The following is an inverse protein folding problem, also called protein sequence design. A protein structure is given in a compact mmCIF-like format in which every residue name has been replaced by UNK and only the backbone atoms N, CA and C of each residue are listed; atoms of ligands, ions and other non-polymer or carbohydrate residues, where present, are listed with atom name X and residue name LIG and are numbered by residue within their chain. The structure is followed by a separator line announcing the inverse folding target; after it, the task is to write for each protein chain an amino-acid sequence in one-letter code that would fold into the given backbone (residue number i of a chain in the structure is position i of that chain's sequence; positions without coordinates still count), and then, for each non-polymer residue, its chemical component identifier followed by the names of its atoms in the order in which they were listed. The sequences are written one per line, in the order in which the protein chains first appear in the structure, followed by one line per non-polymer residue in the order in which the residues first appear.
data_IF_860079975883
#
_entry.id   IF_860079975883
#
_cell.length_a   1.000
_cell.length_b   1.000
_cell.length_c   1.000
_cell.angle_alpha   90.00
_cell.angle_beta   90.00
_cell.angle_gamma   90.00
#
_symmetry.space_group_name_H-M   'P 1'
#
loop_
_entity.id
_entity.type
_entity.pdbx_description
1 polymer ?
#
# COMPACT_ATOMS: atom_id res chain seq x y z
N UNK A 1 16.44 53.86 -37.82
CA UNK A 1 16.58 53.27 -36.25
C UNK A 1 15.26 52.86 -35.22
N UNK A 2 14.06 53.19 -35.00
CA UNK A 2 12.90 52.82 -34.31
C UNK A 2 12.51 51.36 -35.06
N UNK A 3 12.60 51.38 -36.20
CA UNK A 3 11.84 49.77 -36.68
C UNK A 3 13.32 48.87 -35.97
N UNK A 4 14.32 49.15 -36.91
CA UNK A 4 15.26 48.30 -35.96
C UNK A 4 15.45 47.65 -35.14
N UNK A 5 15.20 48.60 -34.16
CA UNK A 5 14.60 48.31 -32.24
C UNK A 5 13.69 47.68 -32.28
N UNK A 6 12.51 47.80 -32.99
CA UNK A 6 11.52 46.88 -32.84
C UNK A 6 11.28 45.56 -33.66
N UNK A 7 12.47 45.63 -34.42
CA UNK A 7 12.79 44.00 -34.93
C UNK A 7 13.86 43.36 -34.04
N UNK A 8 14.64 43.75 -33.79
CA UNK A 8 15.49 42.96 -32.43
C UNK A 8 14.74 42.55 -31.47
N UNK A 9 13.81 43.78 -30.64
CA UNK A 9 13.16 43.22 -29.64
C UNK A 9 12.01 41.93 -29.77
N UNK A 10 11.60 42.09 -31.23
CA UNK A 10 10.89 40.71 -31.28
C UNK A 10 11.47 39.01 -31.59
N UNK A 11 13.11 39.94 -31.94
CA UNK A 11 13.77 38.31 -32.09
C UNK A 11 13.78 37.85 -30.63
N UNK A 12 14.54 39.16 -29.64
CA UNK A 12 14.72 38.49 -28.42
C UNK A 12 13.73 38.14 -27.83
N UNK A 13 12.64 38.58 -28.21
CA UNK A 13 11.10 37.89 -27.29
C UNK A 13 10.99 36.38 -27.79
N UNK A 14 11.02 36.15 -29.35
CA UNK A 14 11.19 34.89 -29.97
C UNK A 14 11.78 34.24 -29.53
N UNK A 15 13.41 34.56 -29.05
CA UNK A 15 14.75 33.49 -28.40
C UNK A 15 13.73 33.24 -27.21
N UNK A 16 13.66 34.25 -26.10
CA UNK A 16 13.94 34.22 -25.02
C UNK A 16 12.37 32.95 -24.94
N UNK A 17 11.45 32.88 -25.96
CA UNK A 17 10.07 32.61 -25.78
C UNK A 17 10.39 30.77 -26.26
N UNK A 18 11.57 30.53 -27.18
CA UNK A 18 12.41 29.48 -27.40
C UNK A 18 12.65 28.63 -26.60
N UNK A 19 13.61 29.56 -26.18
CA UNK A 19 15.54 28.99 -25.70
C UNK A 19 15.32 29.17 -23.55
N UNK A 20 14.44 30.32 -23.38
CA UNK A 20 14.29 30.41 -21.92
C UNK A 20 13.47 29.47 -21.03
N UNK A 21 14.04 28.12 -21.07
CA UNK A 21 13.58 27.02 -20.72
C UNK A 21 12.76 26.85 -19.71
N UNK A 22 12.68 27.95 -18.85
CA UNK A 22 11.76 27.98 -17.36
C UNK A 22 10.55 28.44 -17.67
N UNK A 23 10.04 29.36 -18.71
CA UNK A 23 8.76 29.71 -19.00
C UNK A 23 8.38 29.46 -20.13
N UNK A 24 8.90 28.30 -21.47
CA UNK A 24 8.58 27.64 -22.28
C UNK A 24 7.52 26.89 -22.14
N UNK A 25 6.64 27.64 -22.91
CA UNK A 25 5.11 26.49 -22.97
C UNK A 25 5.29 25.58 -23.00
N UNK A 26 6.18 24.59 -23.46
CA UNK A 26 6.70 23.01 -23.67
C UNK A 26 6.58 22.71 -22.18
N UNK A 27 7.45 23.22 -21.08
CA UNK A 27 8.00 23.19 -20.04
C UNK A 27 6.05 22.92 -19.06
N UNK A 28 5.11 23.64 -19.29
CA UNK A 28 3.81 24.00 -18.73
C UNK A 28 2.88 22.75 -19.37
N UNK A 29 3.47 22.21 -20.35
CA UNK A 29 2.96 21.22 -21.00
C UNK A 29 3.28 19.58 -20.64
N UNK A 30 4.44 19.52 -20.28
CA UNK A 30 5.25 18.84 -19.63
C UNK A 30 4.33 18.11 -18.38
N UNK A 31 4.95 19.49 -17.04
CA UNK A 31 4.28 19.29 -16.20
C UNK A 31 2.61 19.04 -16.05
N UNK A 32 1.78 19.43 -16.75
CA UNK A 32 0.65 19.05 -16.57
C UNK A 32 0.16 17.54 -16.75
N UNK A 33 1.18 16.67 -17.90
CA UNK A 33 1.41 15.35 -18.50
C UNK A 33 1.58 14.56 -17.04
N UNK A 34 2.52 15.28 -16.78
CA UNK A 34 3.36 14.47 -15.43
C UNK A 34 2.30 14.44 -14.40
N UNK A 35 1.46 15.64 -14.20
CA UNK A 35 0.48 15.34 -12.99
C UNK A 35 -0.77 15.02 -13.36
N UNK A 36 -0.76 15.01 -14.63
CA UNK A 36 -2.05 13.66 -14.94
C UNK A 36 -1.89 12.45 -14.63
N UNK A 37 -0.28 11.60 -15.23
CA UNK A 37 -0.08 10.70 -15.05
C UNK A 37 0.49 10.16 -13.16
N UNK A 38 0.40 11.05 -12.45
CA UNK A 38 0.48 10.78 -11.17
C UNK A 38 -0.70 11.34 -10.45
N UNK A 39 -1.35 11.75 -10.82
CA UNK A 39 -2.82 11.75 -10.50
C UNK A 39 -3.51 10.37 -10.61
N UNK A 40 -3.38 9.92 -11.71
CA UNK A 40 -3.85 8.63 -12.02
C UNK A 40 -2.93 7.23 -11.39
N UNK A 41 -2.32 7.71 -11.02
CA UNK A 41 -1.33 5.98 -10.42
C UNK A 41 -1.71 6.16 -8.80
N UNK A 42 -1.79 7.63 -8.02
CA UNK A 42 -2.58 8.39 -7.27
C UNK A 42 -3.99 7.59 -6.78
N UNK A 43 -5.02 7.42 -7.86
CA UNK A 43 -5.88 7.05 -8.06
C UNK A 43 -6.31 5.70 -8.11
N UNK A 44 -5.28 4.84 -8.67
CA UNK A 44 -5.39 4.00 -8.68
C UNK A 44 -4.71 2.78 -7.53
N UNK A 45 -3.58 3.78 -6.98
CA UNK A 45 -2.98 3.06 -5.55
C UNK A 45 -4.12 2.84 -4.46
N UNK A 46 -5.38 3.91 -4.57
CA UNK A 46 -5.88 4.35 -3.44
C UNK A 46 -7.07 3.67 -3.63
N UNK A 47 -7.79 3.23 -4.89
CA UNK A 47 -8.81 2.10 -5.22
C UNK A 47 -8.44 0.58 -5.03
N UNK A 48 -6.94 0.33 -5.12
CA UNK A 48 -6.01 -0.86 -4.69
C UNK A 48 -6.54 -0.77 -3.00
N UNK A 49 -6.11 0.23 -2.40
CA UNK A 49 -6.10 0.18 -0.37
C UNK A 49 -7.22 0.56 -0.24
N UNK A 50 -8.33 0.36 -0.70
CA UNK A 50 -9.83 0.64 -0.73
C UNK A 50 -10.74 -0.64 -0.51
N UNK A 51 -9.82 -1.02 -1.83
CA UNK A 51 -10.20 -2.88 -1.91
C UNK A 51 -9.88 -3.60 -0.90
N UNK A 52 -8.46 -3.49 -0.59
CA UNK A 52 -7.75 -4.25 0.30
C UNK A 52 -8.18 -4.45 1.57
N UNK A 53 -8.47 -3.05 1.81
CA UNK A 53 -9.32 -2.80 3.60
C UNK A 53 -10.45 -3.47 3.42
N UNK A 54 -11.73 -3.33 2.54
CA UNK A 54 -12.91 -4.12 2.10
C UNK A 54 -12.41 -5.61 2.39
N UNK A 55 -11.80 -6.07 1.64
CA UNK A 55 -10.86 -7.62 1.67
C UNK A 55 -11.10 -7.76 2.83
N UNK A 56 -10.07 -6.95 4.00
CA UNK A 56 -9.56 -7.15 5.49
C UNK A 56 -10.62 -7.36 6.64
N UNK A 57 -11.61 -6.34 5.96
CA UNK A 57 -13.08 -6.12 7.02
C UNK A 57 -14.01 -7.29 6.76
N UNK A 58 -13.98 -8.08 5.61
CA UNK A 58 -14.92 -8.80 5.34
C UNK A 58 -14.30 -10.09 6.05
N UNK A 59 -12.76 -10.47 6.68
CA UNK A 59 -12.39 -11.39 6.70
C UNK A 59 -12.27 -11.37 8.03
N UNK A 60 -12.40 -10.02 8.61
CA UNK A 60 -12.37 -9.88 10.50
C UNK A 60 -13.55 -9.90 10.62
N UNK A 61 -15.01 -9.90 10.18
CA UNK A 61 -15.93 -9.91 10.00
C UNK A 61 -16.29 -12.04 10.20
N UNK A 62 -15.91 -12.43 9.16
CA UNK A 62 -15.52 -13.62 9.37
C UNK A 62 -14.32 -14.58 10.49
N UNK A 63 -14.20 -13.70 11.21
CA UNK A 63 -13.05 -13.96 11.58
C UNK A 63 -13.03 -15.64 12.63
N UNK A 64 -14.27 -15.86 13.03
CA UNK A 64 -14.49 -17.06 13.68
C UNK A 64 -14.07 -18.56 12.73
N UNK A 65 -14.27 -18.13 11.13
CA UNK A 65 -13.69 -19.52 10.35
C UNK A 65 -12.68 -18.98 10.36
N UNK A 66 -11.67 -18.00 10.23
CA UNK A 66 -9.73 -17.83 10.78
C UNK A 66 -9.72 -18.52 12.07
N UNK A 67 -10.37 -18.30 12.84
CA UNK A 67 -9.88 -18.71 13.98
C UNK A 67 -10.00 -20.27 14.18
N UNK A 68 -11.15 -20.72 14.25
CA UNK A 68 -11.44 -22.60 13.54
C UNK A 68 -10.69 -22.91 12.67
N UNK A 69 -9.86 -22.30 11.45
CA UNK A 69 -9.11 -22.60 10.90
C UNK A 69 -7.62 -22.77 11.73
N UNK A 70 -7.09 -21.90 12.16
CA UNK A 70 -5.69 -21.98 13.62
C UNK A 70 -6.30 -22.87 14.24
N UNK A 71 -7.02 -22.91 14.78
CA UNK A 71 -7.35 -24.05 16.39
C UNK A 71 -7.01 -25.24 15.33
N UNK A 72 -7.98 -25.40 14.29
CA UNK A 72 -8.25 -26.95 13.87
C UNK A 72 -6.68 -27.48 12.96
N UNK A 73 -5.99 -26.44 12.16
CA UNK A 73 -4.97 -27.19 11.30
C UNK A 73 -3.69 -26.67 11.94
N UNK A 74 -3.77 -25.30 12.83
CA UNK A 74 -2.72 -25.52 13.19
C UNK A 74 -2.27 -25.47 14.80
N UNK A 75 -3.22 -25.54 15.54
CA UNK A 75 -3.64 -25.85 16.93
C UNK A 75 -2.99 -24.32 17.51
N UNK A 76 -3.12 -23.07 16.99
CA UNK A 76 -2.74 -22.09 17.53
C UNK A 76 -4.21 -22.01 18.76
N UNK A 77 -3.36 -20.77 19.70
CA UNK A 77 -4.42 -20.56 20.87
C UNK A 77 -4.00 -18.95 21.22
N UNK A 78 -4.86 -18.34 21.26
CA UNK A 78 -4.98 -16.66 21.81
C UNK A 78 -4.48 -16.65 22.87
N UNK A 79 -3.60 -15.26 23.23
CA UNK A 79 -3.23 -14.59 24.63
C UNK A 79 -3.78 -14.94 25.69
N UNK A 80 -3.62 -15.45 26.37
CA UNK A 80 -4.55 -15.98 27.77
C UNK A 80 -5.74 -17.07 27.72
N UNK A 81 -5.38 -18.05 26.45
CA UNK A 81 -6.03 -19.21 26.62
C UNK A 81 -4.68 -20.20 26.98
N UNK A 82 -5.72 -21.17 27.59
CA UNK A 82 -5.23 -22.61 28.36
C UNK A 82 -5.15 -23.88 27.43
N UNK A 83 -3.92 -24.39 27.27
CA UNK A 83 -4.41 -25.69 26.61
C UNK A 83 -4.69 -27.19 27.63
N UNK A 84 -5.39 -27.83 27.21
CA UNK A 84 -5.31 -29.10 28.45
C UNK A 84 -4.86 -30.23 27.11
N UNK A 85 -4.12 -30.96 27.36
CA UNK A 85 -3.92 -32.11 26.64
C UNK A 85 -4.07 -32.91 27.85
N UNK A 86 -5.00 -33.89 27.42
CA UNK A 86 -5.79 -34.96 27.69
C UNK A 86 -4.43 -36.22 27.85
N UNK A 87 -3.69 -36.33 28.95
CA UNK A 87 -2.73 -37.20 29.20
C UNK A 87 -3.35 -39.06 29.11
N UNK A 88 -3.23 -39.96 28.70
CA UNK A 88 -3.67 -40.93 28.96
C UNK A 88 -3.11 -41.28 30.33
N UNK A 89 -3.74 -41.73 30.91
CA UNK A 89 -3.63 -41.94 32.44
C UNK A 89 -2.38 -43.25 32.55
N UNK A 90 -1.14 -42.26 32.95
CA UNK A 90 0.39 -43.19 33.15
C UNK A 90 0.11 -43.48 34.05
N UNK A 91 0.29 -44.83 33.83
CA UNK A 91 0.46 -46.19 34.86
C UNK A 91 1.40 -45.67 36.34
N UNK A 92 1.40 -44.10 36.73
CA UNK A 92 1.98 -43.83 37.86
C UNK A 92 1.12 -44.17 39.41
N UNK A 93 0.48 -45.12 39.09
CA UNK A 93 0.10 -46.07 40.56
C UNK A 93 0.58 -47.50 40.84
N UNK A 94 2.05 -47.68 39.61
CA UNK A 94 2.52 -48.55 39.68
C UNK A 94 3.50 -48.47 40.36
N UNK A 95 3.60 -47.94 41.89
CA UNK A 95 4.72 -47.61 42.87
C UNK A 95 4.17 -48.32 44.03
N UNK A 96 2.92 -49.05 44.72
CA UNK A 96 2.47 -49.62 45.36
C UNK A 96 3.33 -51.18 45.38
N UNK A 97 3.71 -51.74 44.27
CA UNK A 97 4.52 -53.25 44.25
C UNK A 97 5.90 -53.03 44.76
N UNK A 98 6.17 -52.33 45.38
CA UNK A 98 7.79 -52.66 45.78
C UNK A 98 8.05 -52.03 47.49
N UNK A 99 7.75 -53.42 48.23
CA UNK A 99 8.41 -53.18 49.36
C UNK A 99 7.97 -52.24 50.59
#
# INVERSE_FOLDING_TARGET
MKKIVVWVFIIISAYIAVFGGEYSVLQVRKIRQEQTGLKKQLDELKHENDSLKSWVQKLEADSATIERLARERYGMILPGEILYRVAEPRDSVENFQNR
#
